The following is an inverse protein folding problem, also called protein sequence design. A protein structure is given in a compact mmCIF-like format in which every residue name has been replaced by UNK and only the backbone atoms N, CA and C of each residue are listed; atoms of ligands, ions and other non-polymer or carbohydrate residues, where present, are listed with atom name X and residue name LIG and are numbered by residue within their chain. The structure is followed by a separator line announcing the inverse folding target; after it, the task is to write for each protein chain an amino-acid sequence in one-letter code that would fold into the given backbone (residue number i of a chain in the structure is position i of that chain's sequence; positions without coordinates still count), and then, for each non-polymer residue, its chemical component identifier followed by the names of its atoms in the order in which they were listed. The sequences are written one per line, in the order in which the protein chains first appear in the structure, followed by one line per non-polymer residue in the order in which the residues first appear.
data_IF_773475411767
#
_entry.id   IF_773475411767
#
_cell.length_a   1.000
_cell.length_b   1.000
_cell.length_c   1.000
_cell.angle_alpha   90.00
_cell.angle_beta   90.00
_cell.angle_gamma   90.00
#
_symmetry.space_group_name_H-M   'P 1'
#
loop_
_entity.id
_entity.type
_entity.pdbx_description
1 polymer ?
#
# COMPACT_ATOMS: atom_id res chain seq x y z
N UNK A 1 14.04 1.70 16.20
CA UNK A 1 12.85 2.74 16.48
C UNK A 1 11.40 2.27 15.51
N UNK A 2 10.78 1.52 15.95
CA UNK A 2 9.50 1.37 14.29
C UNK A 2 8.69 2.16 14.75
N UNK A 3 8.80 3.53 14.35
CA UNK A 3 7.36 4.73 13.92
C UNK A 3 6.76 3.63 13.71
N UNK A 4 5.06 3.77 13.90
CA UNK A 4 4.47 3.01 13.29
C UNK A 4 3.52 4.12 12.60
N UNK A 5 4.00 3.68 11.10
CA UNK A 5 3.37 4.65 9.79
C UNK A 5 2.08 4.28 9.53
N UNK A 6 1.69 5.37 9.90
CA UNK A 6 -0.30 5.79 9.49
C UNK A 6 -0.52 5.67 8.24
N UNK A 7 -1.51 4.44 8.01
CA UNK A 7 -1.80 4.07 5.84
C UNK A 7 -2.81 5.23 6.17
N UNK A 8 -3.10 6.51 4.98
CA UNK A 8 -4.48 7.00 4.52
C UNK A 8 -5.47 5.86 4.33
N UNK A 9 -6.54 6.09 4.35
CA UNK A 9 -7.84 5.15 3.75
C UNK A 9 -7.39 5.36 2.09
N UNK A 10 -6.98 6.52 1.20
CA UNK A 10 -6.77 7.10 0.03
C UNK A 10 -5.51 5.98 -0.28
N UNK A 11 -4.50 5.60 0.63
CA UNK A 11 -3.52 4.68 -0.01
C UNK A 11 -3.65 3.82 0.35
N UNK A 12 -4.52 3.24 1.41
CA UNK A 12 -5.06 1.54 1.02
C UNK A 12 -6.11 1.41 -0.41
N UNK A 13 -6.95 2.07 -0.53
CA UNK A 13 -7.98 2.74 -1.65
C UNK A 13 -6.86 1.99 -2.62
N UNK A 14 -5.80 2.86 -3.22
CA UNK A 14 -5.39 2.70 -4.53
C UNK A 14 -4.67 1.17 -4.24
N UNK A 15 -4.10 0.88 -3.56
CA UNK A 15 -3.13 -0.33 -3.16
C UNK A 15 -4.26 -1.83 -3.44
N UNK A 16 -5.55 -1.52 -2.58
CA UNK A 16 -6.62 -2.63 -3.14
C UNK A 16 -6.91 -2.32 -4.33
N UNK A 17 -7.36 -1.17 -5.47
CA UNK A 17 -7.35 -0.93 -6.88
C UNK A 17 -6.13 -1.74 -7.32
N UNK A 18 -4.96 -1.59 -7.20
CA UNK A 18 -4.13 -1.70 -8.21
C UNK A 18 -3.87 -3.57 -7.73
N UNK A 19 -4.37 -4.13 -6.53
CA UNK A 19 -3.97 -5.71 -6.65
C UNK A 19 -5.49 -6.87 -6.92
N UNK A 20 -6.71 -5.49 -7.35
CA UNK A 20 -7.92 -5.87 -7.86
C UNK A 20 -9.18 -6.50 -6.82
N UNK A 21 -8.72 -6.16 -5.56
CA UNK A 21 -9.33 -6.61 -4.07
C UNK A 21 -10.38 -5.49 -3.80
N UNK A 22 -10.97 -4.59 -4.55
CA UNK A 22 -11.63 -3.28 -4.60
C UNK A 22 -10.92 -2.00 -4.11
N UNK A 23 -11.78 -1.00 -4.15
CA UNK A 23 -11.15 0.50 -3.76
C UNK A 23 -11.40 1.41 -5.08
N UNK A 24 -10.48 2.23 -4.89
CA UNK A 24 -10.38 3.26 -6.49
C UNK A 24 -8.71 3.74 -7.34
N UNK A 25 -8.89 3.80 -8.08
CA UNK A 25 -7.05 3.84 -9.27
C UNK A 25 -6.82 5.31 -8.48
N UNK A 26 -5.29 5.16 -8.47
CA UNK A 26 -4.77 5.87 -8.33
C UNK A 26 -4.48 6.76 -9.28
N UNK A 27 -3.97 8.52 -9.21
CA UNK A 27 -3.31 8.96 -10.13
C UNK A 27 -2.62 8.12 -11.07
N UNK A 28 -1.73 8.80 -12.08
CA UNK A 28 -0.76 8.13 -13.10
C UNK A 28 0.57 7.96 -12.92
N UNK A 29 1.05 8.47 -11.66
CA UNK A 29 2.45 8.59 -11.07
C UNK A 29 2.39 7.27 -10.07
N UNK A 30 1.39 7.44 -9.04
CA UNK A 30 0.99 6.24 -7.87
C UNK A 30 0.49 4.78 -8.68
N UNK A 31 0.09 4.48 -9.80
CA UNK A 31 -0.29 3.83 -10.60
C UNK A 31 0.88 3.35 -11.50
N UNK A 32 2.08 3.92 -11.39
CA UNK A 32 3.19 3.39 -12.06
C UNK A 32 4.25 3.09 -10.89
N UNK A 33 4.37 3.91 -9.82
CA UNK A 33 5.14 3.24 -8.40
C UNK A 33 4.24 2.02 -7.81
N UNK A 34 3.12 2.24 -7.85
CA UNK A 34 2.43 0.23 -7.75
C UNK A 34 3.52 -0.44 -8.78
N UNK A 35 3.07 -0.38 -10.09
CA UNK A 35 3.57 -1.72 -10.84
C UNK A 35 5.00 -1.65 -10.61
N UNK A 36 5.62 -0.62 -10.08
CA UNK A 36 6.96 -0.76 -9.99
C UNK A 36 7.48 -1.85 -8.42
N UNK A 37 6.98 -1.58 -7.49
CA UNK A 37 6.69 -2.59 -6.91
C UNK A 37 6.46 -4.11 -6.96
N UNK A 38 5.12 -4.01 -7.81
CA UNK A 38 4.88 -5.25 -8.60
C UNK A 38 6.11 -5.96 -8.92
N UNK A 39 7.47 -5.58 -9.89
CA UNK A 39 8.62 -5.62 -10.33
C UNK A 39 9.54 -6.04 -9.44
N UNK A 40 9.55 -5.22 -8.59
CA UNK A 40 10.78 -5.18 -7.63
C UNK A 40 11.19 -6.15 -7.12
N UNK A 41 12.36 -6.51 -7.08
CA UNK A 41 13.43 -7.24 -6.16
C UNK A 41 12.91 -6.66 -4.70
N UNK A 42 13.81 -7.69 -3.28
CA UNK A 42 13.37 -6.90 -2.10
C UNK A 42 14.07 -6.03 -2.06
N UNK A 43 15.69 -5.55 -2.74
CA UNK A 43 16.20 -4.63 -2.24
C UNK A 43 15.47 -3.20 -2.78
N UNK A 44 14.92 -3.24 -4.11
CA UNK A 44 14.01 -2.27 -4.70
C UNK A 44 12.82 -2.04 -3.81
N UNK A 45 12.10 -3.09 -3.71
CA UNK A 45 11.16 -2.86 -2.63
C UNK A 45 11.28 -2.19 -1.47
N UNK A 46 12.59 -2.41 -0.72
CA UNK A 46 13.10 -2.03 0.49
C UNK A 46 13.20 -0.16 -0.03
N UNK A 47 13.69 0.26 -0.87
CA UNK A 47 14.17 1.57 -1.14
C UNK A 47 12.35 1.94 -1.43
N UNK A 48 11.56 1.42 -2.08
CA UNK A 48 10.42 2.21 -2.48
C UNK A 48 10.03 2.39 -1.57
N UNK A 49 9.77 1.19 -0.51
CA UNK A 49 9.17 1.14 1.07
C UNK A 49 9.36 2.38 1.89
N UNK A 50 11.21 2.51 1.93
CA UNK A 50 11.61 3.81 2.65
C UNK A 50 11.21 5.61 2.12
N UNK A 51 11.11 5.48 0.88
CA UNK A 51 10.69 6.85 -0.08
C UNK A 51 9.20 7.11 0.21
N UNK A 52 8.36 5.88 0.20
CA UNK A 52 6.40 5.89 0.48
C UNK A 52 6.19 4.93 1.03
N UNK A 53 6.64 5.70 2.69
CA UNK A 53 6.55 4.54 3.57
C UNK A 53 5.28 4.52 3.98
N UNK A 54 3.83 5.12 3.83
CA UNK A 54 2.23 4.74 3.75
C UNK A 54 2.19 3.83 2.46
N UNK A 55 2.55 3.52 1.43
CA UNK A 55 2.08 2.57 0.41
C UNK A 55 2.90 1.01 0.89
N UNK A 56 4.23 1.32 1.61
CA UNK A 56 5.12 0.46 1.61
C UNK A 56 4.16 -0.50 2.86
N UNK A 57 4.32 0.35 3.98
CA UNK A 57 3.46 -0.20 4.77
C UNK A 57 2.02 -1.08 4.48
N UNK A 58 0.89 -0.74 3.43
CA UNK A 58 -0.25 -0.98 2.65
C UNK A 58 0.34 -2.34 2.37
N UNK A 59 0.92 -2.36 1.20
CA UNK A 59 1.70 -3.50 0.40
C UNK A 59 2.17 -4.72 1.63
N UNK A 60 2.69 -4.09 2.62
CA UNK A 60 3.22 -5.31 3.61
C UNK A 60 2.08 -5.77 4.23
N UNK A 61 1.01 -4.74 4.38
CA UNK A 61 -0.43 -5.94 5.10
C UNK A 61 -0.57 -7.08 4.37
N UNK A 62 -0.83 -6.25 3.00
CA UNK A 62 -1.44 -7.43 1.69
C UNK A 62 -0.99 -8.90 1.53
N UNK A 63 0.63 -8.72 1.78
CA UNK A 63 1.67 -9.23 1.82
C UNK A 63 1.90 -10.47 3.13
N UNK A 64 1.25 -10.22 4.26
CA UNK A 64 0.88 -11.36 5.63
C UNK A 64 -0.20 -11.12 5.72
N UNK A 65 -1.16 -11.00 4.53
CA UNK A 65 -2.67 -11.68 4.47
C UNK A 65 -3.29 -11.32 4.89
N UNK A 66 -3.02 -9.68 5.49
CA UNK A 66 -4.04 -8.90 6.28
C UNK A 66 -5.02 -7.48 5.20
N UNK A 67 -5.81 -8.71 4.41
CA UNK A 67 -6.66 -8.14 3.46
C UNK A 67 -7.99 -7.36 3.59
N UNK A 68 -8.54 -8.22 4.89
CA UNK A 68 -9.86 -7.56 5.75
C UNK A 68 -8.92 -5.91 6.15
N UNK A 69 -7.85 -5.76 7.14
CA UNK A 69 -7.46 -4.65 7.59
C UNK A 69 -7.18 -3.44 6.97
N UNK A 70 -6.63 -3.92 5.68
CA UNK A 70 -6.25 -2.60 4.85
C UNK A 70 -7.79 -2.57 4.47
N UNK A 71 -8.65 -3.39 3.91
CA UNK A 71 -10.21 -2.58 4.12
C UNK A 71 -10.64 -1.97 4.83
N UNK A 72 -11.02 -2.07 6.17
CA UNK A 72 -11.11 -1.41 7.06
C UNK A 72 -10.57 0.23 6.72
N UNK A 73 -9.40 0.23 7.08
CA UNK A 73 -8.38 1.59 6.59
C UNK A 73 -8.81 2.14 5.02
N UNK A 74 -9.20 1.78 3.89
CA UNK A 74 -9.47 2.34 3.03
C UNK A 74 -11.05 2.84 3.32
N UNK A 75 -11.74 2.16 4.22
CA UNK A 75 -12.90 2.85 5.03
C UNK A 75 -13.09 3.30 5.57
N UNK A 76 -12.19 4.24 6.27
CA UNK A 76 -11.69 4.97 7.51
C UNK A 76 -12.00 4.33 8.91
N UNK A 77 -12.17 2.83 9.17
CA UNK A 77 -12.03 2.69 10.45
C UNK A 77 -10.28 3.23 10.81
N UNK A 78 -10.19 3.59 11.81
CA UNK A 78 -8.67 4.21 12.37
C UNK A 78 -7.98 2.71 12.48
N UNK A 79 -6.67 2.25 12.12
CA UNK A 79 -5.91 1.36 12.09
C UNK A 79 -4.44 2.20 12.83
#
# INVERSE_FOLDING_TARGET
MSQSVTIPSEVAAHVLFHEGHGGYPAGSFTTKLLAAWTSADDANAARLADAFPAYGAAIALLRRGELDRLRAIAEGAAA
#
